data_IF_146224505179
#
_entry.id   IF_146224505179
#
_cell.length_a   1.000
_cell.length_b   1.000
_cell.length_c   1.000
_cell.angle_alpha   90.00
_cell.angle_beta   90.00
_cell.angle_gamma   90.00
#
_symmetry.space_group_name_H-M   'P 1'
#
loop_
_entity.id
_entity.type
_entity.pdbx_description
1 polymer ?
#
# COMPACT_ATOMS: atom_id res chain seq x y z
N UNK A 1 -11.15 7.45 18.91
CA UNK A 1 -10.00 6.95 17.93
C UNK A 1 -10.28 7.41 16.32
N UNK A 2 -9.16 7.76 15.45
CA UNK A 2 -9.23 8.03 14.31
C UNK A 2 -9.09 6.91 13.73
N UNK A 3 -9.59 6.59 12.37
CA UNK A 3 -9.40 5.19 11.33
C UNK A 3 -8.32 4.92 10.69
N UNK A 4 -7.29 6.09 10.68
CA UNK A 4 -5.89 5.94 10.69
C UNK A 4 -5.48 5.30 11.60
N UNK A 5 -5.14 5.52 12.99
CA UNK A 5 -4.61 4.93 14.22
C UNK A 5 -5.31 3.23 14.19
N UNK A 6 -6.63 3.11 13.74
CA UNK A 6 -7.36 1.90 14.00
C UNK A 6 -6.55 0.66 12.86
N UNK A 7 -6.62 1.47 11.90
CA UNK A 7 -5.60 0.36 10.91
C UNK A 7 -4.10 0.20 11.48
N UNK A 8 -3.30 1.04 11.47
CA UNK A 8 -2.05 1.15 11.89
C UNK A 8 -1.98 -0.29 13.17
N UNK A 9 -2.93 0.17 13.99
CA UNK A 9 -3.05 -0.13 15.17
C UNK A 9 -3.43 -2.15 14.79
N UNK A 10 -4.34 -2.48 14.01
CA UNK A 10 -4.42 -3.66 13.58
C UNK A 10 -3.55 -4.34 12.92
N UNK A 11 -3.01 -3.44 12.21
CA UNK A 11 -1.57 -3.82 11.14
C UNK A 11 -0.57 -4.86 12.48
N UNK A 12 -0.50 -3.58 13.63
CA UNK A 12 0.60 -3.76 14.54
C UNK A 12 0.12 -5.40 15.45
N UNK A 13 -1.08 -5.43 15.74
CA UNK A 13 -1.67 -6.41 16.46
C UNK A 13 -1.32 -7.67 15.32
N UNK A 14 -1.78 -7.47 14.30
CA UNK A 14 -1.56 -8.82 13.21
C UNK A 14 -0.05 -9.31 13.68
N UNK A 15 0.89 -8.32 13.78
CA UNK A 15 2.40 -8.86 13.84
C UNK A 15 2.86 -9.31 15.13
N UNK A 16 1.86 -8.82 16.11
CA UNK A 16 1.68 -9.61 17.28
C UNK A 16 1.62 -10.85 17.50
N UNK A 17 0.20 -11.05 17.07
CA UNK A 17 -0.06 -12.88 17.01
C UNK A 17 0.29 -13.26 16.16
N UNK A 18 1.23 -12.83 15.29
CA UNK A 18 1.76 -13.94 14.22
C UNK A 18 3.16 -14.21 15.13
N UNK A 19 3.88 -13.51 16.16
CA UNK A 19 4.60 -13.48 16.54
C UNK A 19 4.62 -14.24 17.55
N UNK A 20 3.58 -14.36 18.70
CA UNK A 20 2.97 -15.50 19.07
C UNK A 20 2.96 -16.74 18.82
N UNK A 21 2.08 -16.95 17.48
CA UNK A 21 1.80 -18.09 17.51
C UNK A 21 3.03 -18.87 16.67
N UNK A 22 4.02 -17.90 16.00
CA UNK A 22 5.30 -18.79 16.00
C UNK A 22 5.99 -19.14 17.06
N UNK A 23 6.03 -18.34 18.35
CA UNK A 23 7.07 -18.95 19.29
C UNK A 23 5.88 -20.00 19.54
N UNK A 24 4.72 -20.05 19.62
CA UNK A 24 4.17 -21.21 20.63
C UNK A 24 4.75 -22.46 19.52
N UNK A 25 4.34 -22.57 18.20
CA UNK A 25 5.28 -23.16 17.51
C UNK A 25 6.38 -23.92 17.24
N UNK A 26 7.59 -23.20 18.17
CA UNK A 26 9.05 -23.99 18.37
C UNK A 26 8.95 -24.06 19.60
N UNK A 27 8.40 -23.74 20.82
CA UNK A 27 8.17 -24.40 22.02
C UNK A 27 7.88 -25.79 22.42
N UNK A 28 8.84 -26.96 23.02
CA UNK A 28 8.31 -28.34 23.14
C UNK A 28 6.57 -28.23 23.49
N UNK A 29 6.92 -27.47 24.68
CA UNK A 29 5.42 -28.13 25.18
C UNK A 29 4.10 -28.11 24.23
N UNK A 30 4.09 -27.29 23.43
CA UNK A 30 3.31 -26.76 22.14
C UNK A 30 3.51 -26.79 21.31
N UNK A 31 4.56 -27.83 20.72
CA UNK A 31 4.39 -27.93 19.25
C UNK A 31 4.19 -28.99 18.68
N UNK A 32 3.20 -30.26 19.43
CA UNK A 32 2.39 -31.21 18.89
C UNK A 32 1.01 -30.14 18.55
N UNK A 33 0.58 -29.67 19.18
CA UNK A 33 -0.44 -28.28 18.79
C UNK A 33 -0.44 -27.04 17.66
N UNK A 34 1.11 -26.36 17.65
CA UNK A 34 1.46 -25.66 17.06
C UNK A 34 2.06 -25.76 16.18
N UNK A 35 3.19 -26.94 15.68
CA UNK A 35 4.03 -27.03 14.92
C UNK A 35 3.61 -27.06 13.42
N UNK A 36 2.16 -27.12 12.74
CA UNK A 36 2.22 -26.37 11.77
C UNK A 36 2.40 -25.30 11.54
N UNK A 37 2.34 -24.33 12.21
CA UNK A 37 2.60 -22.69 12.12
C UNK A 37 4.33 -22.27 11.92
N UNK A 38 5.07 -22.87 10.79
CA UNK A 38 6.13 -22.72 10.51
C UNK A 38 6.43 -21.15 10.53
N UNK A 39 7.81 -21.05 10.07
CA UNK A 39 8.41 -19.47 9.80
C UNK A 39 8.13 -18.96 8.33
N UNK A 40 7.83 -20.21 7.73
CA UNK A 40 7.35 -19.99 6.13
C UNK A 40 5.98 -19.28 6.46
N UNK A 41 4.89 -19.69 7.09
CA UNK A 41 3.72 -19.45 7.36
C UNK A 41 3.46 -17.93 7.73
N UNK A 42 4.60 -17.38 9.16
CA UNK A 42 4.84 -16.48 9.67
C UNK A 42 5.48 -15.34 8.90
N UNK A 43 5.93 -15.60 7.65
CA UNK A 43 6.51 -14.57 7.07
C UNK A 43 5.62 -13.98 5.85
N UNK A 44 5.33 -15.25 5.28
CA UNK A 44 3.35 -15.04 4.59
C UNK A 44 2.92 -14.33 5.10
N UNK A 45 2.16 -14.44 6.03
CA UNK A 45 0.92 -13.56 6.41
C UNK A 45 1.48 -12.12 7.04
N UNK A 46 2.84 -11.95 7.64
CA UNK A 46 3.07 -10.61 7.92
C UNK A 46 3.75 -10.12 6.22
N UNK A 47 4.40 -10.68 5.22
CA UNK A 47 4.48 -10.09 3.91
C UNK A 47 3.19 -9.43 3.39
N UNK A 48 2.23 -10.89 3.42
CA UNK A 48 0.97 -10.64 2.75
C UNK A 48 0.22 -9.32 3.34
N UNK A 49 -0.01 -9.46 4.61
CA UNK A 49 -1.14 -7.98 5.18
C UNK A 49 -0.14 -6.97 4.79
N UNK A 50 1.64 -6.91 5.42
CA UNK A 50 2.05 -5.54 4.34
C UNK A 50 2.10 -5.20 3.00
N UNK A 51 2.36 -6.25 2.35
CA UNK A 51 2.19 -6.16 0.90
C UNK A 51 0.88 -5.14 0.60
N UNK A 52 -0.57 -5.80 0.97
CA UNK A 52 -1.64 -5.55 0.71
C UNK A 52 -1.84 -3.96 1.39
N UNK A 53 -1.49 -3.97 2.30
CA UNK A 53 -1.71 -2.26 3.10
C UNK A 53 -0.97 -1.57 2.20
N UNK A 54 0.37 -1.86 2.11
CA UNK A 54 1.43 -0.87 0.89
C UNK A 54 0.88 -0.87 -0.52
N UNK A 55 0.25 -1.77 -0.96
CA UNK A 55 -0.56 -1.27 -2.47
C UNK A 55 -1.79 -0.82 -2.65
N UNK A 56 -2.55 -0.82 -1.38
CA UNK A 56 -3.92 0.23 -1.12
C UNK A 56 -3.54 1.62 -0.79
N UNK A 57 -2.22 1.63 0.20
CA UNK A 57 -1.63 2.76 0.30
C UNK A 57 -1.56 3.71 -0.57
N UNK A 58 -0.97 2.95 -1.78
CA UNK A 58 -0.24 3.74 -3.41
C UNK A 58 -1.46 3.97 -4.12
N UNK A 59 -3.06 3.24 -4.27
CA UNK A 59 -3.91 2.98 -4.97
C UNK A 59 -4.66 4.42 -4.64
N UNK A 60 -5.42 4.22 -2.58
CA UNK A 60 -6.41 5.18 -2.13
C UNK A 60 -5.65 6.21 -1.36
N UNK A 61 -4.16 6.38 -1.46
CA UNK A 61 -3.66 7.30 -0.80
C UNK A 61 -3.64 8.62 -1.14
N UNK A 62 -4.06 9.55 -0.58
CA UNK A 62 -3.85 11.34 -0.80
C UNK A 62 -2.43 11.29 -0.99
N UNK A 63 -1.38 10.84 -1.58
CA UNK A 63 0.30 10.92 -1.97
C UNK A 63 0.57 11.21 -3.31
N UNK A 64 1.23 12.09 -3.49
CA UNK A 64 2.10 12.33 -4.90
C UNK A 64 2.43 11.04 -5.47
N UNK A 65 2.41 11.35 -7.12
CA UNK A 65 2.35 10.41 -7.83
C UNK A 65 3.74 9.49 -7.31
N UNK A 66 4.48 10.01 -7.38
CA UNK A 66 6.14 9.13 -7.36
C UNK A 66 5.91 8.54 -6.49
N UNK A 67 5.20 8.77 -4.73
CA UNK A 67 4.93 8.05 -3.42
C UNK A 67 3.88 6.96 -3.87
N UNK A 68 2.98 7.42 -4.59
CA UNK A 68 2.04 6.17 -4.81
C UNK A 68 2.47 5.06 -5.74
N UNK A 69 3.56 5.29 -6.53
CA UNK A 69 4.37 4.21 -7.35
C UNK A 69 5.23 3.36 -6.48
N UNK A 70 5.68 4.42 -5.89
CA UNK A 70 6.94 3.72 -4.60
C UNK A 70 6.17 2.25 -3.55
N UNK A 71 5.19 2.95 -3.03
CA UNK A 71 4.27 2.67 -1.86
C UNK A 71 3.83 0.86 -2.54
N UNK A 72 3.34 1.10 -4.08
CA UNK A 72 2.55 -0.40 -5.14
C UNK A 72 3.84 -0.98 -5.27
N UNK A 73 4.97 -0.57 -5.50
CA UNK A 73 6.10 -1.12 -5.47
C UNK A 73 6.84 -1.76 -4.64
N UNK A 74 6.90 -1.27 -3.24
CA UNK A 74 7.43 -1.78 -1.91
C UNK A 74 6.25 -2.71 -1.38
N UNK A 75 4.94 -2.58 -1.79
CA UNK A 75 3.88 -3.32 -1.32
C UNK A 75 4.09 -4.75 -2.71
N UNK A 76 4.31 -5.22 -3.67
CA UNK A 76 4.27 -5.82 -4.62
C UNK A 76 5.81 -6.62 -3.92
N UNK A 77 6.60 -6.05 -3.75
CA UNK A 77 7.80 -6.96 -3.31
C UNK A 77 7.83 -7.57 -2.00
N UNK A 78 6.57 -7.23 -1.27
CA UNK A 78 5.89 -7.72 0.10
C UNK A 78 5.34 -8.80 -0.37
N UNK A 79 4.65 -8.94 -1.82
CA UNK A 79 3.79 -9.77 -1.84
C UNK A 79 4.64 -11.14 -3.11
N UNK A 80 5.54 -10.85 -3.16
CA UNK A 80 6.61 -11.58 -3.43
C UNK A 80 7.14 -12.74 -2.36
N UNK A 81 7.43 -11.59 -1.26
CA UNK A 81 8.16 -12.75 -0.09
C UNK A 81 6.71 -13.25 0.17
N UNK A 82 5.53 -12.83 0.07
CA UNK A 82 4.90 -13.75 1.04
C UNK A 82 4.21 -14.85 0.33
N UNK A 83 3.77 -14.90 -0.87
CA UNK A 83 3.60 -15.95 -1.96
C UNK A 83 5.19 -16.97 -2.46
N UNK A 84 6.35 -16.60 -2.29
CA UNK A 84 7.44 -16.99 -2.11
C UNK A 84 7.55 -18.29 -1.17
N UNK A 85 7.73 -17.58 0.00
CA UNK A 85 7.44 -17.98 1.66
C UNK A 85 6.25 -19.24 1.49
N UNK A 86 5.34 -19.03 0.98
CA UNK A 86 3.94 -19.64 1.19
C UNK A 86 4.45 -21.01 0.07
N UNK A 87 4.76 -20.62 -1.36
CA UNK A 87 5.04 -22.28 -1.79
C UNK A 87 6.31 -22.87 -1.02
N UNK A 88 7.38 -22.77 -0.71
CA UNK A 88 8.09 -23.08 0.59
C UNK A 88 7.79 -24.05 1.36
N UNK A 89 6.75 -23.54 1.54
CA UNK A 89 5.67 -24.55 2.65
C UNK A 89 4.49 -25.53 2.02
N UNK A 90 4.13 -25.31 1.29
CA UNK A 90 3.31 -25.93 0.30
C UNK A 90 3.86 -27.15 -0.41
N UNK A 91 3.42 -28.50 -0.17
CA UNK A 91 3.48 -29.82 -0.83
C UNK A 91 3.28 -29.78 -2.39
N UNK A 92 4.27 -28.89 -3.28
CA UNK A 92 3.43 -28.93 -4.17
C UNK A 92 5.32 -29.19 -4.77
N UNK A 93 4.68 -29.91 -6.25
CA UNK A 93 5.77 -31.02 -7.29
C UNK A 93 6.42 -29.83 -7.96
N UNK A 94 7.29 -29.65 -8.32
CA UNK A 94 8.36 -28.55 -9.27
C UNK A 94 8.02 -27.10 -8.90
N UNK A 95 8.16 -26.83 -7.59
CA UNK A 95 8.18 -25.66 -6.84
C UNK A 95 8.87 -24.37 -7.77
N UNK A 96 10.10 -24.91 -8.13
CA UNK A 96 10.97 -23.86 -9.01
C UNK A 96 10.90 -23.24 -9.85
N UNK A 97 9.73 -24.19 -11.00
CA UNK A 97 8.96 -23.69 -12.23
C UNK A 97 7.73 -23.17 -12.34
N UNK A 98 7.32 -22.97 -10.72
CA UNK A 98 6.84 -21.82 -10.66
C UNK A 98 6.94 -20.31 -9.77
N UNK A 99 8.01 -20.45 -9.58
CA UNK A 99 8.56 -19.27 -9.45
C UNK A 99 8.96 -17.73 -10.38
N UNK A 100 9.40 -18.15 -11.05
CA UNK A 100 9.74 -17.14 -12.76
C UNK A 100 8.20 -16.53 -12.79
N UNK A 101 7.00 -17.82 -12.95
CA UNK A 101 6.12 -16.90 -13.61
C UNK A 101 5.28 -16.26 -12.42
N UNK A 102 5.56 -16.86 -11.03
CA UNK A 102 4.61 -16.05 -9.98
C UNK A 102 5.92 -14.71 -10.46
N UNK A 103 6.79 -14.68 -10.35
CA UNK A 103 7.88 -13.12 -10.38
C UNK A 103 7.27 -12.04 -11.71
N UNK A 104 7.14 -12.71 -12.68
CA UNK A 104 6.26 -12.50 -13.84
C UNK A 104 5.23 -11.37 -13.69
N UNK A 105 4.12 -12.29 -13.01
CA UNK A 105 2.76 -12.06 -12.77
C UNK A 105 2.91 -10.83 -11.93
N UNK A 106 3.48 -10.70 -10.90
CA UNK A 106 3.64 -9.82 -9.40
C UNK A 106 3.92 -8.54 -9.84
N UNK A 107 4.89 -8.41 -11.00
CA UNK A 107 5.61 -7.60 -11.77
C UNK A 107 4.93 -6.73 -12.68
N UNK A 108 4.20 -7.48 -13.38
CA UNK A 108 2.90 -6.91 -14.39
C UNK A 108 2.46 -6.59 -13.52
N UNK A 109 1.47 -6.73 -12.51
CA UNK A 109 0.48 -6.25 -11.96
C UNK A 109 0.69 -4.86 -11.23
N UNK A 110 1.96 -4.85 -10.45
CA UNK A 110 2.62 -3.48 -10.16
C UNK A 110 3.28 -2.82 -11.25
N UNK A 111 3.33 -3.18 -12.38
CA UNK A 111 3.89 -1.87 -13.27
C UNK A 111 2.35 -1.28 -13.45
N UNK A 112 1.33 -2.24 -13.77
CA UNK A 112 -0.20 -1.78 -14.24
C UNK A 112 -0.86 -0.64 -13.52
N UNK A 113 -0.37 -1.46 -12.10
CA UNK A 113 -1.05 -0.64 -10.83
C UNK A 113 -0.61 0.70 -10.23
N UNK A 114 0.33 0.80 -10.76
CA UNK A 114 1.27 2.15 -10.86
C UNK A 114 0.99 3.09 -11.90
N UNK A 115 0.77 2.68 -13.36
CA UNK A 115 0.08 3.70 -13.79
C UNK A 115 -1.25 3.89 -13.86
N UNK A 116 -2.31 3.02 -12.86
CA UNK A 116 -3.57 3.40 -12.65
C UNK A 116 -3.41 4.12 -12.13
N UNK A 117 -2.67 4.30 -10.38
CA UNK A 117 -2.53 5.20 -9.03
C UNK A 117 -1.98 6.34 -9.58
N UNK A 118 -1.47 6.42 -10.56
CA UNK A 118 -1.29 7.92 -11.15
C UNK A 118 -2.12 8.73 -12.04
N UNK A 119 -3.31 8.33 -12.40
CA UNK A 119 -4.11 8.16 -13.34
C UNK A 119 -4.13 8.70 -14.50
N UNK A 120 -2.96 8.62 -15.41
CA UNK A 120 -2.28 9.02 -16.23
C UNK A 120 -1.67 11.00 -16.51
N UNK A 121 -1.76 11.30 -15.15
CA UNK A 121 -1.34 13.02 -14.92
C UNK A 121 0.23 12.65 -15.41
N UNK A 122 0.84 13.65 -15.88
CA UNK A 122 2.04 13.68 -16.10
C UNK A 122 2.86 14.33 -14.28
N UNK A 123 3.88 13.80 -14.18
CA UNK A 123 4.56 13.67 -12.60
C UNK A 123 4.92 16.19 -13.26
N UNK A 124 4.77 16.14 -14.20
CA UNK A 124 4.75 17.84 -13.90
C UNK A 124 3.47 18.93 -14.58
N UNK A 125 2.84 18.39 -14.23
CA UNK A 125 1.48 19.03 -14.51
C UNK A 125 1.20 20.08 -13.03
N UNK A 126 1.60 21.20 -13.15
CA UNK A 126 1.47 22.07 -12.22
C UNK A 126 0.05 22.53 -11.99
N UNK A 127 0.00 22.71 -10.43
CA UNK A 127 -1.46 22.94 -10.31
C UNK A 127 -2.07 24.15 -11.09
N UNK A 128 -0.89 25.14 -11.65
CA UNK A 128 -1.54 25.81 -12.83
C UNK A 128 -1.68 25.53 -13.88
N UNK A 129 -1.86 24.62 -14.17
CA UNK A 129 -2.05 24.12 -15.63
C UNK A 129 -3.83 23.40 -15.08
N UNK A 130 -4.32 23.63 -14.38
CA UNK A 130 -5.57 22.70 -14.39
C UNK A 130 -6.64 24.10 -14.58
N UNK A 131 -7.55 23.49 -15.55
CA UNK A 131 -8.68 24.29 -15.55
C UNK A 131 -9.24 25.00 -14.60
N UNK A 132 -9.28 26.17 -14.53
CA UNK A 132 -9.90 27.26 -13.14
C UNK A 132 -9.29 27.28 -12.24
N UNK A 133 -7.87 27.17 -12.61
CA UNK A 133 -6.69 27.38 -11.62
C UNK A 133 -6.96 29.06 -11.82
N UNK A 134 -6.99 29.85 -10.17
CA UNK A 134 -6.58 31.82 -10.24
C UNK A 134 -5.42 31.32 -10.00
N UNK A 135 -4.59 32.48 -10.00
CA UNK A 135 -3.29 32.94 -9.95
C UNK A 135 -3.86 33.89 -8.85
N UNK A 136 -2.25 33.83 -7.94
CA UNK A 136 -2.88 34.97 -6.66
C UNK A 136 -3.14 36.69 -6.64
N UNK A 137 -2.82 36.94 -8.27
CA UNK A 137 -3.59 37.98 -8.30
C UNK A 137 -4.97 38.48 -8.99
N UNK A 138 -5.02 37.43 -9.38
CA UNK A 138 -6.87 36.79 -10.06
C UNK A 138 -7.44 36.45 -8.90
N UNK A 139 -7.09 35.99 -7.38
CA UNK A 139 -7.65 35.95 -6.19
C UNK A 139 -8.18 37.07 -5.80
N UNK A 140 -6.83 37.77 -5.40
CA UNK A 140 -6.81 39.45 -5.00
C UNK A 140 -7.92 40.57 -6.14
N UNK A 141 -8.09 40.00 -7.01
CA UNK A 141 -8.77 41.25 -7.99
C UNK A 141 -10.36 40.79 -7.80
N UNK A 142 -10.65 39.41 -7.79
CA UNK A 142 -11.66 39.08 -7.19
C UNK A 142 -12.20 39.31 -5.62
N UNK A 143 -11.05 39.39 -4.67
CA UNK A 143 -11.75 39.46 -2.89
C UNK A 143 -11.79 41.62 -3.50
N UNK A 144 -10.87 41.89 -3.38
CA UNK A 144 -11.26 43.49 -4.05
C UNK A 144 -12.72 43.64 -4.97
N UNK A 145 -12.69 43.47 -5.57
CA UNK A 145 -13.98 43.56 -6.29
C UNK A 145 -15.42 43.05 -5.50
N UNK A 146 -15.12 41.89 -4.96
CA UNK A 146 -16.40 41.57 -4.13
C UNK A 146 -16.42 42.25 -2.99
N UNK A 147 -15.55 43.01 -2.29
CA UNK A 147 -15.08 44.09 -1.71
C UNK A 147 -15.78 45.69 -1.53
N UNK A 148 -15.66 46.42 -3.07
CA UNK A 148 -16.50 46.98 -3.71
C UNK A 148 -18.02 46.89 -3.41
N UNK A 149 -18.39 45.79 -4.77
CA UNK A 149 -19.62 45.48 -4.39
C UNK A 149 -20.25 45.35 -2.95
N UNK A 150 -19.62 45.06 -2.08
CA UNK A 150 -20.49 44.75 -0.88
C UNK A 150 -20.24 45.99 0.29
N UNK A 151 -19.66 47.49 -0.20
CA UNK A 151 -19.91 48.52 -0.09
C UNK A 151 -20.52 49.33 0.00
N UNK A 152 -21.06 49.18 -1.72
CA UNK A 152 -21.91 50.31 -2.74
C UNK A 152 -22.96 49.77 -2.26
N UNK A 153 -23.32 48.10 -1.76
CA UNK A 153 -25.04 47.68 -1.41
C UNK A 153 -25.14 47.93 -0.06
N UNK A 154 -24.64 48.71 0.52
CA UNK A 154 -24.95 49.54 2.04
C UNK A 154 -24.93 50.42 2.26
#
# INVERSE_FOLDING_TARGET
MSKKFMFRFALGLVAVVVAVMWLLSVIPGTKDAMGWFTLGWAITIIAGVFGLAFIFRGLFGKNAGPLKKLNIYFGAGFVLVAVLSMIGELAIEDKQNLVIPIIAVVVTVALLLGFVAVGGKKWDQGDNQNVGYKNYYQRKAEEEKLAEKNKDEK
#
